data_IF_526590588165
#
_entry.id   IF_526590588165
#
_cell.length_a   1.000
_cell.length_b   1.000
_cell.length_c   1.000
_cell.angle_alpha   90.00
_cell.angle_beta   90.00
_cell.angle_gamma   90.00
#
_symmetry.space_group_name_H-M   'P 1'
#
loop_
_entity.id
_entity.type
_entity.pdbx_description
1 polymer ?
#
# COMPACT_ATOMS: atom_id res chain seq x y z
N UNK A 1 14.50 20.15 12.56
CA UNK A 1 14.72 19.09 12.33
C UNK A 1 13.56 17.97 12.37
N UNK A 2 12.35 18.26 12.92
CA UNK A 2 11.32 17.65 13.23
C UNK A 2 10.71 17.99 11.86
N UNK A 3 10.57 18.68 11.29
CA UNK A 3 10.40 19.37 9.49
C UNK A 3 10.37 18.90 9.10
N UNK A 4 11.62 18.61 8.47
CA UNK A 4 12.49 17.10 7.85
C UNK A 4 11.74 15.80 7.58
N UNK A 5 11.57 15.26 9.04
CA UNK A 5 11.13 14.01 9.57
C UNK A 5 9.99 14.19 8.89
N UNK A 6 8.80 14.93 9.07
CA UNK A 6 7.71 14.87 9.07
C UNK A 6 7.29 14.98 7.25
N UNK A 7 8.32 15.82 6.76
CA UNK A 7 8.32 16.48 4.98
C UNK A 7 8.54 14.98 4.59
N UNK A 8 9.67 13.78 4.83
CA UNK A 8 10.18 13.07 4.36
C UNK A 8 8.89 12.13 4.79
N UNK A 9 8.59 11.58 5.66
CA UNK A 9 7.40 10.76 6.00
C UNK A 9 6.09 10.56 5.49
N UNK A 10 6.04 12.44 5.34
CA UNK A 10 4.43 12.88 3.81
C UNK A 10 4.76 12.35 2.44
N UNK A 11 6.21 12.66 2.01
CA UNK A 11 6.84 12.13 0.67
C UNK A 11 6.96 10.79 0.62
N UNK A 12 7.38 9.85 1.41
CA UNK A 12 7.29 8.31 1.32
C UNK A 12 6.02 7.77 1.35
N UNK A 13 5.16 8.15 2.19
CA UNK A 13 4.13 7.76 2.79
C UNK A 13 2.67 7.90 0.92
N UNK A 14 2.80 8.93 0.69
CA UNK A 14 2.56 9.62 -0.94
C UNK A 14 3.09 8.96 -1.75
N UNK A 15 4.17 8.46 -1.94
CA UNK A 15 4.69 7.80 -2.78
C UNK A 15 4.64 6.28 -3.02
N UNK A 16 4.31 5.92 -1.92
CA UNK A 16 3.93 4.82 -1.44
C UNK A 16 2.09 4.64 -1.56
N UNK A 17 1.46 5.35 -1.54
CA UNK A 17 -0.23 5.13 -1.69
C UNK A 17 -0.44 5.43 -2.65
N UNK A 18 0.81 6.50 -4.10
CA UNK A 18 0.07 6.52 -5.32
C UNK A 18 0.37 5.70 -5.95
N UNK A 19 1.06 4.39 -5.78
CA UNK A 19 1.25 3.36 -6.14
C UNK A 19 -0.12 2.15 -5.93
N UNK A 20 -0.80 2.45 -5.26
CA UNK A 20 -1.92 1.42 -4.62
C UNK A 20 -3.31 2.03 -5.20
N UNK A 21 -2.95 3.34 -5.00
CA UNK A 21 -4.29 4.02 -5.66
C UNK A 21 -4.29 4.13 -7.43
N UNK A 22 -3.07 4.27 -7.66
CA UNK A 22 -3.20 4.50 -9.48
C UNK A 22 -3.42 3.18 -10.08
N UNK A 23 -2.96 2.06 -9.21
CA UNK A 23 -3.06 1.02 -9.93
C UNK A 23 -4.51 0.41 -9.52
N UNK A 24 -5.37 0.75 -8.46
CA UNK A 24 -6.52 0.51 -8.12
C UNK A 24 -7.42 1.26 -9.10
N UNK A 25 -7.29 2.69 -9.39
CA UNK A 25 -8.08 3.27 -10.27
C UNK A 25 -7.87 3.00 -11.99
N UNK A 26 -6.91 2.35 -12.57
CA UNK A 26 -6.66 2.74 -13.83
C UNK A 26 -6.28 0.87 -13.94
N UNK A 27 -5.97 -0.08 -13.37
CA UNK A 27 -5.41 -1.28 -13.43
C UNK A 27 -7.04 -2.16 -13.29
N UNK A 28 -7.82 -2.06 -12.26
CA UNK A 28 -8.69 -2.64 -11.42
C UNK A 28 -9.26 -3.12 -12.82
N UNK A 29 -10.23 -1.62 -13.61
CA UNK A 29 -11.75 -1.78 -14.42
C UNK A 29 -10.71 -2.73 -15.59
N UNK A 30 -9.30 -2.59 -15.73
CA UNK A 30 -8.52 -3.47 -16.85
C UNK A 30 -9.11 -5.15 -16.63
N UNK A 31 -8.35 -5.27 -15.44
CA UNK A 31 -7.79 -6.84 -14.97
C UNK A 31 -9.25 -7.54 -14.80
N UNK A 32 -10.38 -6.57 -14.37
CA UNK A 32 -12.21 -7.27 -14.73
C UNK A 32 -12.20 -7.97 -15.97
N UNK A 33 -12.29 -7.05 -16.70
CA UNK A 33 -12.50 -7.59 -18.42
C UNK A 33 -11.52 -8.45 -19.01
N UNK A 34 -10.07 -8.37 -18.50
CA UNK A 34 -9.44 -9.13 -18.52
C UNK A 34 -9.41 -10.42 -19.18
N UNK A 35 -8.55 -11.47 -19.92
CA UNK A 35 -8.41 -13.25 -20.29
C UNK A 35 -7.54 -13.25 -19.37
N UNK A 36 -7.27 -14.46 -18.93
CA UNK A 36 -6.59 -15.02 -17.53
C UNK A 36 -5.01 -15.23 -18.39
N UNK A 37 -5.40 -15.17 -19.74
CA UNK A 37 -3.58 -14.60 -20.65
C UNK A 37 -3.09 -13.48 -19.91
N UNK A 38 -3.81 -12.04 -20.03
CA UNK A 38 -3.80 -11.23 -20.01
C UNK A 38 -3.41 -10.89 -18.70
N UNK A 39 -4.18 -11.22 -18.03
CA UNK A 39 -4.14 -10.54 -15.97
C UNK A 39 -2.81 -11.03 -15.47
N UNK A 40 -2.40 -12.62 -16.29
CA UNK A 40 -1.28 -13.72 -15.54
C UNK A 40 0.03 -12.83 -16.63
N UNK A 41 0.00 -12.21 -17.66
CA UNK A 41 1.16 -11.50 -18.12
C UNK A 41 1.56 -9.86 -17.28
N UNK A 42 0.62 -9.48 -16.98
CA UNK A 42 0.36 -7.83 -16.51
C UNK A 42 0.91 -8.40 -14.92
N UNK A 43 0.19 -9.41 -14.15
CA UNK A 43 0.51 -9.42 -12.79
C UNK A 43 1.88 -9.72 -12.49
N UNK A 44 2.79 -10.77 -13.76
CA UNK A 44 3.84 -11.28 -13.73
C UNK A 44 5.12 -10.01 -13.68
N UNK A 45 4.28 -9.12 -14.23
CA UNK A 45 5.26 -8.10 -14.96
C UNK A 45 5.13 -6.96 -13.55
N UNK A 46 4.40 -6.58 -13.34
CA UNK A 46 3.91 -5.55 -12.02
C UNK A 46 4.67 -6.09 -10.81
N UNK A 47 4.55 -7.49 -10.79
CA UNK A 47 4.86 -8.15 -9.40
C UNK A 47 6.77 -8.04 -9.46
N UNK A 48 7.44 -8.36 -10.52
CA UNK A 48 8.35 -8.39 -10.77
C UNK A 48 8.93 -7.10 -10.29
N UNK A 49 8.82 -6.02 -10.33
CA UNK A 49 9.09 -4.50 -10.02
C UNK A 49 8.51 -4.10 -8.53
N UNK A 50 7.58 -4.11 -8.33
CA UNK A 50 6.72 -3.76 -6.93
C UNK A 50 7.98 -4.73 -5.72
N UNK A 51 7.71 -6.46 -6.06
CA UNK A 51 8.12 -6.69 -5.09
C UNK A 51 9.30 -6.47 -4.75
N UNK A 52 10.67 -5.46 -5.63
CA UNK A 52 11.87 -5.31 -5.06
C UNK A 52 11.70 -3.79 -4.43
N UNK A 53 10.54 -2.96 -4.84
CA UNK A 53 10.57 -1.49 -4.78
C UNK A 53 9.68 -1.17 -3.38
N UNK A 54 8.77 -1.89 -3.35
CA UNK A 54 7.53 -1.28 -2.46
C UNK A 54 8.09 -2.09 -1.18
N UNK A 55 8.87 -3.03 -0.65
CA UNK A 55 9.13 -2.99 0.78
C UNK A 55 10.27 -2.43 1.35
N UNK A 56 10.86 -1.70 0.26
CA UNK A 56 11.60 -0.34 0.27
C UNK A 56 11.25 0.59 0.99
N UNK A 57 10.53 1.15 -0.33
CA UNK A 57 9.24 2.40 0.20
C UNK A 57 8.53 2.12 1.49
N UNK A 58 7.93 1.06 1.96
CA UNK A 58 6.52 0.45 2.49
C UNK A 58 7.62 0.96 4.16
N UNK A 59 8.50 -0.08 4.39
CA UNK A 59 9.46 -0.19 5.45
C UNK A 59 9.77 1.35 5.53
N UNK A 60 10.63 2.47 4.95
CA UNK A 60 10.93 3.53 5.08
C UNK A 60 9.84 4.66 5.85
N UNK A 61 8.60 4.54 4.84
CA UNK A 61 7.72 5.34 5.37
C UNK A 61 7.21 4.77 6.84
N UNK A 62 6.73 3.07 7.36
CA UNK A 62 6.33 2.99 7.80
C UNK A 62 7.21 3.64 9.22
N UNK A 63 8.76 3.75 9.36
CA UNK A 63 9.83 4.24 10.02
C UNK A 63 9.77 5.23 10.88
N UNK A 64 9.96 6.32 9.47
CA UNK A 64 9.36 7.75 9.96
C UNK A 64 8.13 7.82 10.09
N UNK A 65 7.29 7.47 9.66
CA UNK A 65 5.63 7.78 10.66
C UNK A 65 5.46 7.79 11.93
N UNK A 66 6.30 6.52 12.15
CA UNK A 66 6.49 5.76 13.54
C UNK A 66 7.79 6.90 14.39
N UNK A 67 8.61 7.48 13.85
CA UNK A 67 9.62 8.41 14.91
C UNK A 67 8.62 9.41 14.59
N UNK A 68 7.74 10.28 13.57
CA UNK A 68 6.88 11.32 13.79
C UNK A 68 5.91 11.07 14.97
N UNK A 69 5.46 9.59 15.11
CA UNK A 69 4.21 9.15 16.40
C UNK A 69 5.07 9.68 17.63
N UNK A 70 6.76 8.82 17.58
CA UNK A 70 7.02 9.37 18.90
C UNK A 70 7.24 11.02 18.61
N UNK A 71 7.96 11.71 18.16
CA UNK A 71 7.74 13.42 18.05
C UNK A 71 6.80 14.02 18.52
N UNK A 72 5.58 13.33 17.83
CA UNK A 72 4.08 14.22 18.22
C UNK A 72 3.22 13.61 19.85
N UNK A 73 4.04 12.74 20.53
CA UNK A 73 3.42 12.70 21.80
C UNK A 73 3.57 13.55 23.14
N UNK A 74 4.02 14.81 22.82
CA UNK A 74 3.62 15.99 23.79
C UNK A 74 2.27 16.92 23.16
N UNK A 75 1.57 16.34 22.03
CA UNK A 75 0.45 17.01 21.65
C UNK A 75 -0.38 16.11 21.57
N UNK A 76 -1.60 15.86 22.56
CA UNK A 76 -2.47 14.31 22.22
C UNK A 76 -2.79 14.38 21.12
N UNK A 77 -3.84 15.52 19.82
CA UNK A 77 -4.48 15.12 19.22
C UNK A 77 -3.29 14.82 18.18
N UNK A 78 -2.29 15.43 17.59
CA UNK A 78 -1.48 15.20 16.60
C UNK A 78 -0.87 13.74 16.68
N UNK A 79 -0.52 13.41 18.14
CA UNK A 79 -0.47 11.87 18.56
C UNK A 79 -1.44 10.98 18.33
N UNK A 80 -2.93 10.91 18.60
CA UNK A 80 -3.75 10.68 18.04
C UNK A 80 -3.96 9.89 16.79
N UNK A 81 -3.85 11.10 16.29
CA UNK A 81 -3.77 10.99 14.88
C UNK A 81 -2.79 10.58 13.85
N UNK A 82 -1.44 11.11 14.50
CA UNK A 82 -0.10 10.04 13.95
C UNK A 82 -0.30 8.67 13.65
N UNK A 83 -0.89 8.27 15.23
CA UNK A 83 -0.49 6.81 16.12
C UNK A 83 -1.65 5.95 14.90
N UNK A 84 -2.99 6.27 14.98
CA UNK A 84 -3.98 6.15 13.77
C UNK A 84 -4.18 5.81 12.64
N UNK A 85 -3.18 6.90 11.91
CA UNK A 85 -2.82 6.44 10.63
C UNK A 85 -1.47 5.58 10.19
N UNK A 86 -0.61 5.35 11.84
CA UNK A 86 0.19 4.21 11.70
C UNK A 86 -0.35 3.25 11.64
N UNK A 87 -1.16 3.17 12.47
CA UNK A 87 -1.94 1.54 12.43
C UNK A 87 -2.50 1.03 11.10
N UNK A 88 -3.20 2.21 10.36
CA UNK A 88 -3.76 1.90 8.94
C UNK A 88 -2.91 1.55 7.91
N UNK A 89 -1.35 2.30 8.04
CA UNK A 89 -0.24 2.18 7.63
C UNK A 89 0.09 0.86 7.09
N UNK A 90 0.12 0.21 8.78
CA UNK A 90 0.79 -1.20 9.10
C UNK A 90 -0.33 -2.27 9.05
N UNK A 91 -1.45 -1.77 8.96
CA UNK A 91 -2.51 -2.86 8.27
C UNK A 91 -2.72 -3.18 7.16
N UNK A 92 -2.59 -2.06 6.06
CA UNK A 92 -2.41 -2.39 5.15
C UNK A 92 -1.25 -3.08 4.24
N UNK A 93 -0.02 -3.11 5.02
CA UNK A 93 1.49 -3.84 4.92
C UNK A 93 1.15 -5.55 5.40
N UNK A 94 0.25 -5.67 6.56
CA UNK A 94 -0.09 -6.51 7.04
C UNK A 94 -0.90 -7.70 6.24
N UNK A 95 -2.03 -6.78 5.51
CA UNK A 95 -3.23 -7.62 4.46
C UNK A 95 -2.37 -7.59 2.77
N UNK A 96 -0.95 -6.76 2.49
CA UNK A 96 -0.35 -7.33 1.60
C UNK A 96 0.38 -9.04 1.66
N UNK A 97 1.02 -8.15 2.32
CA UNK A 97 1.81 -10.09 2.88
C UNK A 97 0.87 -10.94 3.06
N UNK A 98 -0.14 -11.06 4.18
CA UNK A 98 -1.08 -12.69 4.51
C UNK A 98 -1.70 -12.62 3.36
N UNK A 99 -2.13 -11.31 2.26
CA UNK A 99 -3.33 -11.94 0.83
C UNK A 99 -2.86 -11.78 -0.02
N UNK A 100 -2.17 -10.63 -0.37
CA UNK A 100 -1.64 -10.46 -2.08
C UNK A 100 -0.58 -11.34 -2.77
N UNK A 101 0.54 -11.02 -1.65
CA UNK A 101 1.93 -11.49 -1.90
C UNK A 101 1.77 -13.54 -2.04
N UNK A 102 0.49 -14.30 -1.26
CA UNK A 102 0.75 -15.08 -1.91
C UNK A 102 0.18 -15.92 -3.08
N UNK A 103 -0.80 -14.44 -3.36
CA UNK A 103 -1.56 -14.71 -4.68
C UNK A 103 -0.63 -14.40 -5.59
N UNK A 104 0.48 -13.34 -5.77
CA UNK A 104 1.27 -12.73 -6.85
C UNK A 104 2.67 -13.92 -6.00
N UNK A 105 2.70 -14.65 -5.54
CA UNK A 105 3.96 -15.71 -5.81
C UNK A 105 2.93 -17.18 -6.43
N UNK A 106 1.87 -17.56 -6.60
CA UNK A 106 1.30 -18.73 -7.45
C UNK A 106 1.27 -18.07 -9.04
N UNK A 107 0.48 -16.91 -9.13
CA UNK A 107 0.67 -16.33 -10.81
C UNK A 107 2.16 -16.49 -11.16
N UNK A 108 3.41 -16.21 -10.32
CA UNK A 108 4.31 -15.99 -11.09
C UNK A 108 5.25 -17.54 -11.27
N UNK A 109 4.84 -18.63 -11.08
CA UNK A 109 4.48 -19.98 -11.37
C UNK A 109 3.56 -20.21 -12.77
N UNK A 110 2.89 -19.33 -12.82
CA UNK A 110 1.85 -19.97 -14.19
C UNK A 110 2.37 -19.72 -15.01
N UNK A 111 1.80 -20.57 -16.34
CA UNK A 111 1.87 -19.89 -17.97
C UNK A 111 0.78 -19.31 -18.78
N UNK A 112 1.02 -18.46 -18.93
CA UNK A 112 0.33 -17.18 -19.42
C UNK A 112 -0.30 -17.82 -20.44
N UNK A 113 -0.23 -18.51 -21.52
CA UNK A 113 -0.64 -19.11 -22.80
C UNK A 113 -1.74 -20.30 -22.35
N UNK A 114 -1.63 -20.55 -20.79
CA UNK A 114 -2.44 -21.69 -20.53
C UNK A 114 -2.73 -21.81 -18.72
N UNK A 115 -3.52 -20.24 -18.47
CA UNK A 115 -3.59 -20.21 -17.28
C UNK A 115 -4.19 -21.32 -16.64
N UNK A 116 -4.08 -21.50 -15.16
CA UNK A 116 -5.31 -22.72 -14.37
C UNK A 116 -6.88 -22.47 -14.03
N UNK A 117 -7.68 -23.41 -14.04
CA UNK A 117 -9.22 -22.98 -13.94
C UNK A 117 -9.41 -21.75 -13.05
N UNK A 118 -8.59 -21.97 -11.82
CA UNK A 118 -9.40 -20.72 -10.95
C UNK A 118 -8.50 -19.89 -10.79
N UNK A 119 -7.78 -19.32 -12.20
CA UNK A 119 -7.10 -17.85 -11.90
C UNK A 119 -8.39 -16.72 -12.29
N UNK A 120 -9.69 -16.71 -12.24
CA UNK A 120 -10.57 -16.19 -12.24
C UNK A 120 -11.23 -15.28 -10.87
N UNK A 121 -11.36 -16.67 -10.20
CA UNK A 121 -11.47 -16.51 -8.52
C UNK A 121 -10.25 -15.45 -7.67
N UNK A 122 -9.14 -16.41 -8.17
CA UNK A 122 -7.82 -15.68 -7.49
C UNK A 122 -7.63 -14.38 -7.86
N UNK A 123 -7.64 -13.94 -9.57
CA UNK A 123 -8.10 -12.48 -9.65
C UNK A 123 -8.55 -11.88 -8.40
N UNK A 124 -10.08 -12.10 -8.44
CA UNK A 124 -11.35 -11.09 -7.67
C UNK A 124 -10.91 -11.26 -5.91
N UNK A 125 -10.00 -12.30 -6.19
CA UNK A 125 -9.85 -12.16 -4.40
C UNK A 125 -8.51 -11.51 -4.37
N UNK A 126 -7.62 -11.31 -5.17
CA UNK A 126 -6.53 -10.25 -5.28
C UNK A 126 -7.08 -8.84 -5.42
N UNK A 127 -8.23 -8.09 -6.52
CA UNK A 127 -8.62 -7.31 -6.30
C UNK A 127 -9.39 -7.00 -5.16
N UNK A 128 -10.03 -7.62 -4.20
CA UNK A 128 -10.69 -7.56 -3.35
C UNK A 128 -9.72 -7.00 -1.99
N UNK A 129 -8.87 -7.73 -2.04
CA UNK A 129 -7.90 -7.37 -1.21
C UNK A 129 -7.02 -5.98 -1.47
N UNK A 130 -6.61 -5.91 -2.40
CA UNK A 130 -5.92 -4.61 -3.27
C UNK A 130 -7.21 -3.40 -2.64
N UNK A 131 -8.34 -3.54 -2.96
CA UNK A 131 -8.87 -2.72 -2.75
C UNK A 131 -8.93 -2.23 -0.75
N UNK A 132 -9.37 -3.45 -0.11
CA UNK A 132 -9.16 -3.01 1.63
C UNK A 132 -7.86 -2.71 1.51
N UNK A 133 -6.73 -2.71 1.15
CA UNK A 133 -5.07 -2.43 1.20
C UNK A 133 -5.16 -0.94 0.79
N UNK A 134 -5.58 -0.26 -0.56
CA UNK A 134 -5.93 1.21 -0.90
C UNK A 134 -6.34 1.93 0.01
N UNK A 135 -7.64 1.55 0.41
CA UNK A 135 -8.77 2.30 1.79
C UNK A 135 -7.44 2.10 2.97
N UNK A 136 -7.14 1.57 3.39
CA UNK A 136 -6.15 1.68 4.43
C UNK A 136 -5.06 2.41 4.29
N UNK A 137 -4.29 2.69 3.03
CA UNK A 137 -2.94 3.15 3.24
C UNK A 137 -3.57 4.60 2.90
N UNK A 138 -4.73 4.86 1.65
CA UNK A 138 -5.17 6.18 1.52
C UNK A 138 -5.57 6.86 3.23
N UNK A 139 -6.49 5.87 4.05
CA UNK A 139 -6.67 6.53 5.53
C UNK A 139 -6.19 6.89 6.32
N UNK A 140 -4.85 6.12 5.79
CA UNK A 140 -3.94 6.14 7.08
C UNK A 140 -3.00 7.72 6.56
N UNK A 141 -2.57 7.34 5.12
CA UNK A 141 -2.20 8.76 4.83
C UNK A 141 -2.54 10.13 5.26
N UNK A 142 -3.88 9.90 4.59
CA UNK A 142 -4.70 11.18 5.23
C UNK A 142 -4.80 11.65 6.55
N UNK A 143 -4.68 10.70 7.53
CA UNK A 143 -4.72 10.85 9.11
C UNK A 143 -3.59 11.38 9.72
N UNK A 144 -2.50 10.77 8.99
CA UNK A 144 -0.95 11.11 9.14
C UNK A 144 -0.67 12.88 8.77
N UNK A 145 -0.60 12.92 7.40
CA UNK A 145 -0.87 14.02 6.89
C UNK A 145 -1.71 15.39 7.49
N UNK A 146 -3.02 15.03 7.90
CA UNK A 146 -3.83 15.89 9.00
C UNK A 146 -3.19 16.40 9.91
N UNK A 147 -2.26 15.43 10.71
CA UNK A 147 -1.80 15.82 11.99
C UNK A 147 -0.80 16.47 12.31
N UNK A 148 0.20 16.44 10.94
CA UNK A 148 1.29 17.10 10.73
C UNK A 148 0.86 18.59 10.22
N UNK A 149 0.17 18.91 9.35
CA UNK A 149 -0.38 20.34 8.88
C UNK A 149 -1.44 21.11 9.61
N UNK A 150 -2.08 20.71 10.31
CA UNK A 150 -3.12 21.18 11.44
C UNK A 150 -2.45 21.26 12.84
N UNK A 151 -1.77 20.05 13.30
CA UNK A 151 -1.62 20.39 14.88
C UNK A 151 0.43 20.02 15.04
N UNK A 152 0.74 20.62 14.19
CA UNK A 152 2.22 20.93 14.06
C UNK A 152 2.64 20.75 15.69
N UNK A 153 3.99 20.17 15.75
CA UNK A 153 4.90 20.17 17.13
C UNK A 153 5.96 21.05 16.88
N UNK A 154 6.29 22.01 17.52
CA UNK A 154 7.09 23.07 17.41
C UNK A 154 8.35 22.47 18.04
#
# INVERSE_FOLDING_TARGET
MVDMFQFAAIVLTALSMSVHFGTWLTEAPIRETSSGAVFTEIQKGRDRVASRVMPILGNAAILLVAACVFLSRTVPIAFGLSLAGLVLIAADMAVTLTCNVPINKQVQGWNASAPPPVWAELRDRWEKFHTIRTVLIVSGFSLFTSSVVFFRVH
#
